data_IF_145130890926
#
_entry.id   IF_145130890926
#
_cell.length_a   1.000
_cell.length_b   1.000
_cell.length_c   1.000
_cell.angle_alpha   90.00
_cell.angle_beta   90.00
_cell.angle_gamma   90.00
#
_symmetry.space_group_name_H-M   'P 1'
#
loop_
_entity.id
_entity.type
_entity.pdbx_description
1 polymer ?
#
# COMPACT_ATOMS: atom_id res chain seq x y z
N UNK A 1 5.65 16.41 4.13
CA UNK A 1 5.71 15.81 3.30
C UNK A 1 5.49 14.47 3.01
N UNK A 2 4.28 13.89 2.16
CA UNK A 2 3.94 12.61 1.81
C UNK A 2 4.96 11.78 1.14
N UNK A 3 5.37 11.08 1.39
CA UNK A 3 6.02 9.65 1.16
C UNK A 3 5.35 8.50 0.39
N UNK A 4 5.36 8.74 -0.52
CA UNK A 4 4.29 7.93 -1.10
C UNK A 4 5.15 6.37 -1.15
N UNK A 5 6.21 6.29 -1.16
CA UNK A 5 7.14 4.89 -1.01
C UNK A 5 7.16 4.10 0.24
N UNK A 6 6.40 4.95 1.39
CA UNK A 6 6.08 4.49 2.33
C UNK A 6 4.99 3.65 2.77
N UNK A 7 4.43 2.56 3.25
CA UNK A 7 3.57 1.96 3.92
C UNK A 7 3.01 3.28 5.03
N UNK A 8 1.98 3.79 5.24
CA UNK A 8 1.48 4.88 6.46
C UNK A 8 1.31 4.29 7.62
N UNK A 9 0.94 2.78 8.05
CA UNK A 9 0.50 2.02 9.21
C UNK A 9 1.88 1.41 9.73
N UNK A 10 3.14 1.47 8.94
CA UNK A 10 3.95 0.82 9.55
C UNK A 10 5.73 1.46 9.08
N UNK A 11 5.30 2.20 8.55
CA UNK A 11 6.49 2.50 8.12
C UNK A 11 7.77 2.09 6.66
N UNK A 12 7.45 0.76 6.78
CA UNK A 12 8.04 0.02 6.00
C UNK A 12 7.57 0.70 4.49
N UNK A 13 8.64 -0.34 3.27
CA UNK A 13 8.13 0.10 2.08
C UNK A 13 6.38 -0.53 1.70
N UNK A 14 5.88 0.17 0.86
CA UNK A 14 4.90 -0.31 0.44
C UNK A 14 5.17 -0.99 -1.08
N UNK A 15 6.03 -1.58 -1.51
CA UNK A 15 6.19 -1.87 -2.91
C UNK A 15 5.60 -1.40 -3.69
N UNK A 16 4.80 -0.13 -3.67
CA UNK A 16 4.09 -0.13 -4.89
C UNK A 16 5.01 0.79 -5.78
N UNK A 17 4.37 0.08 -7.42
CA UNK A 17 5.20 0.11 -8.08
C UNK A 17 5.06 1.73 -8.67
N UNK A 18 3.72 2.33 -8.71
CA UNK A 18 3.54 3.74 -8.91
C UNK A 18 4.57 4.67 -8.53
N UNK A 19 5.12 4.49 -7.15
CA UNK A 19 5.14 4.89 -6.03
C UNK A 19 6.90 5.60 -6.55
N UNK A 20 7.29 4.60 -7.77
CA UNK A 20 8.95 4.78 -7.81
C UNK A 20 9.15 5.17 -9.26
N UNK A 21 9.15 6.22 -9.92
CA UNK A 21 9.70 6.03 -11.42
C UNK A 21 10.38 4.97 -12.48
N UNK A 22 11.24 4.42 -11.39
CA UNK A 22 11.89 3.69 -11.96
C UNK A 22 11.16 1.76 -12.36
N UNK A 23 10.07 2.15 -11.71
CA UNK A 23 9.04 0.78 -11.55
C UNK A 23 8.02 1.25 -11.81
N UNK A 24 7.38 2.16 -12.65
CA UNK A 24 5.58 3.13 -12.65
C UNK A 24 5.59 2.28 -14.07
N UNK A 25 5.94 1.64 -14.53
CA UNK A 25 6.08 0.81 -15.78
C UNK A 25 5.39 -0.57 -15.74
N UNK A 26 5.84 -1.00 -14.42
CA UNK A 26 5.18 -2.67 -14.07
C UNK A 26 3.78 -2.93 -13.13
N UNK A 27 3.18 -3.59 -13.11
CA UNK A 27 2.18 -3.84 -12.61
C UNK A 27 2.10 -3.96 -11.09
N UNK A 28 1.27 -3.27 -10.15
CA UNK A 28 1.73 -3.39 -8.88
C UNK A 28 0.69 -4.73 -8.11
N UNK A 29 1.31 -5.15 -7.07
CA UNK A 29 0.93 -6.21 -6.75
C UNK A 29 -0.49 -5.76 -5.98
N UNK A 30 -0.91 -4.72 -5.39
CA UNK A 30 -2.02 -4.51 -5.31
C UNK A 30 -3.23 -4.33 -6.06
N UNK A 31 -2.52 -4.32 -7.68
CA UNK A 31 -3.92 -4.84 -8.57
C UNK A 31 -4.19 -6.81 -8.68
N UNK A 32 -3.52 -7.50 -8.30
CA UNK A 32 -3.88 -8.96 -8.07
C UNK A 32 -4.21 -9.26 -6.97
N UNK A 33 -4.70 -8.46 -5.76
CA UNK A 33 -5.46 -9.15 -4.56
C UNK A 33 -6.62 -8.37 -4.02
N UNK A 34 -7.11 -8.98 -3.41
CA UNK A 34 -8.45 -8.57 -2.93
C UNK A 34 -8.09 -7.64 -1.00
N UNK A 35 -8.13 -6.46 -0.80
CA UNK A 35 -8.10 -5.75 0.61
C UNK A 35 -9.29 -5.63 1.26
N UNK A 36 -9.65 -5.87 1.75
CA UNK A 36 -11.22 -5.68 2.86
C UNK A 36 -11.29 -4.25 3.21
N UNK A 37 -12.27 -3.72 2.66
CA UNK A 37 -12.33 -2.34 3.36
C UNK A 37 -11.96 -2.25 4.80
N UNK A 38 -12.44 -3.07 5.84
CA UNK A 38 -12.25 -2.77 7.03
C UNK A 38 -10.83 -2.73 7.22
N UNK A 39 -9.91 -3.06 6.60
CA UNK A 39 -8.48 -2.81 6.73
C UNK A 39 -8.25 -1.73 6.48
N UNK A 40 -8.61 -0.94 5.66
CA UNK A 40 -8.76 0.68 4.90
C UNK A 40 -9.39 1.20 5.93
N UNK A 41 -10.25 0.97 6.48
CA UNK A 41 -11.48 1.63 7.85
C UNK A 41 -10.48 1.81 8.99
N UNK A 42 -9.99 1.20 9.47
CA UNK A 42 -9.20 0.63 10.71
C UNK A 42 -8.12 1.89 10.74
N UNK A 43 -7.43 2.53 9.65
CA UNK A 43 -6.35 3.38 8.95
C UNK A 43 -6.78 4.94 10.14
N UNK A 44 -5.88 5.18 10.86
CA UNK A 44 -6.24 7.06 11.59
C UNK A 44 -6.73 7.80 10.25
N UNK A 45 -7.88 8.47 9.88
CA UNK A 45 -8.58 8.86 9.06
C UNK A 45 -7.44 9.83 8.46
N UNK A 46 -6.70 10.53 8.99
CA UNK A 46 -5.15 11.59 8.42
C UNK A 46 -4.20 10.55 7.76
N UNK A 47 -4.36 9.46 7.62
CA UNK A 47 -3.28 8.14 6.92
C UNK A 47 -3.93 7.64 5.86
N UNK A 48 -5.38 8.12 5.57
CA UNK A 48 -6.52 7.12 4.88
C UNK A 48 -5.93 8.08 3.09
N UNK A 49 -6.11 7.32 2.30
CA UNK A 49 -5.84 8.69 0.92
C UNK A 49 -4.37 9.15 0.98
N UNK A 50 -3.30 8.77 1.49
CA UNK A 50 -1.96 9.30 1.40
C UNK A 50 -0.94 8.36 0.46
N UNK A 51 -1.11 7.17 1.17
CA UNK A 51 -0.01 5.86 0.22
C UNK A 51 -0.58 5.07 0.36
N UNK A 52 0.09 4.14 -0.42
CA UNK A 52 -0.52 2.26 -0.84
C UNK A 52 -0.26 1.93 0.92
N UNK A 53 -0.95 1.11 1.76
CA UNK A 53 -0.42 0.14 2.69
C UNK A 53 0.70 -0.98 1.85
N UNK A 54 1.37 -1.95 2.48
CA UNK A 54 2.04 -2.50 2.46
C UNK A 54 1.77 -3.81 2.09
N UNK A 55 1.77 -5.75 1.71
CA UNK A 55 0.95 -6.53 1.80
C UNK A 55 0.84 -6.98 2.99
N UNK A 56 1.66 -6.94 4.19
CA UNK A 56 1.57 -7.45 5.34
C UNK A 56 -0.36 -6.23 6.39
N UNK A 57 0.16 -5.10 5.84
CA UNK A 57 -0.36 -4.02 6.70
C UNK A 57 -2.18 -4.35 5.83
N UNK A 58 -1.83 -5.13 4.48
CA UNK A 58 -2.80 -4.91 3.64
C UNK A 58 -3.70 -6.26 4.04
N UNK A 59 -3.12 -6.97 4.87
CA UNK A 59 -3.67 -8.46 5.27
C UNK A 59 -3.30 -9.54 4.09
N UNK A 60 -2.80 -9.45 3.05
CA UNK A 60 -2.66 -10.01 1.69
C UNK A 60 -1.68 -11.33 0.95
N UNK A 61 -0.59 -11.31 2.17
CA UNK A 61 0.52 -12.02 2.30
C UNK A 61 0.31 -13.45 1.63
N UNK A 62 -1.05 -13.94 2.09
CA UNK A 62 -1.09 -15.17 1.33
C UNK A 62 -1.93 -15.22 0.09
N UNK A 63 -2.04 -13.95 -0.41
CA UNK A 63 -2.24 -13.66 -1.86
C UNK A 63 -1.11 -13.93 -3.19
N UNK A 64 0.09 -13.70 -2.15
CA UNK A 64 1.29 -12.73 -2.98
C UNK A 64 2.26 -14.47 -3.57
#
# INVERSE_FOLDING_TARGET
>A
MNKPEFCPACGASNDCTLADPRTADRACWCYGVSIDPAVLEALPPELRDTSCLCPRCAQVEAQL
#
